data_IF_510971246275
#
_entry.id   IF_510971246275
#
_cell.length_a   1.000
_cell.length_b   1.000
_cell.length_c   1.000
_cell.angle_alpha   90.00
_cell.angle_beta   90.00
_cell.angle_gamma   90.00
#
_symmetry.space_group_name_H-M   'P 1'
#
loop_
_entity.id
_entity.type
_entity.pdbx_description
1 polymer ?
#
# COMPACT_ATOMS: atom_id res chain seq x y z
N UNK A 1 -2.27 -3.69 -5.20
CA UNK A 1 -0.74 -4.05 -4.84
C UNK A 1 -0.67 -5.04 -4.10
N UNK A 2 0.91 -5.47 -4.12
CA UNK A 2 0.86 -5.98 -2.31
C UNK A 2 1.71 -4.97 -1.58
N UNK A 3 1.72 -3.98 -1.67
CA UNK A 3 1.13 -2.84 -0.65
C UNK A 3 0.11 -3.08 -0.23
N UNK A 4 -0.77 -3.02 -0.84
CA UNK A 4 -2.49 -2.52 -0.44
C UNK A 4 -2.60 -3.85 0.30
N UNK A 5 -2.82 -4.87 -0.11
CA UNK A 5 -2.66 -6.47 0.57
C UNK A 5 -2.24 -6.08 1.67
N UNK A 6 -1.06 -6.15 1.77
CA UNK A 6 0.11 -6.11 3.19
C UNK A 6 -1.00 -4.85 4.04
N UNK A 7 -1.65 -3.86 3.48
CA UNK A 7 -2.52 -3.02 4.65
C UNK A 7 -3.92 -3.62 4.87
N UNK A 8 -4.09 -4.46 3.91
CA UNK A 8 -5.30 -4.97 4.23
C UNK A 8 -4.87 -6.24 5.44
N UNK A 9 -4.28 -6.56 5.33
CA UNK A 9 -3.57 -7.69 5.96
C UNK A 9 -3.19 -6.92 7.72
N UNK A 10 -2.77 -6.04 7.66
CA UNK A 10 -2.03 -5.33 8.82
C UNK A 10 -3.59 -4.83 9.55
N UNK A 11 -4.64 -4.39 9.04
CA UNK A 11 -5.69 -4.10 9.58
C UNK A 11 -7.27 -4.94 9.91
N UNK A 12 -6.92 -5.98 8.88
CA UNK A 12 -7.95 -6.60 8.49
C UNK A 12 -9.57 -6.24 7.77
N UNK A 13 -9.15 -5.30 7.15
CA UNK A 13 -10.36 -4.64 6.49
C UNK A 13 -9.55 -4.20 4.71
N UNK A 14 -10.92 -4.28 3.61
CA UNK A 14 -10.39 -3.97 2.90
C UNK A 14 -10.03 -2.39 2.09
N UNK A 15 -9.21 -2.15 1.36
CA UNK A 15 -9.04 -0.70 0.61
C UNK A 15 -10.23 0.29 1.06
N UNK A 16 -11.22 -0.46 0.42
CA UNK A 16 -12.84 -0.60 0.28
C UNK A 16 -13.23 -0.19 1.17
N UNK A 17 -13.39 -0.68 2.32
CA UNK A 17 -13.61 -0.56 3.73
C UNK A 17 -13.04 0.10 4.79
N UNK A 18 -11.82 0.89 3.92
CA UNK A 18 -11.07 1.63 4.92
C UNK A 18 -11.54 2.99 5.01
N UNK A 19 -11.30 3.57 6.05
CA UNK A 19 -12.33 5.21 6.20
C UNK A 19 -11.09 6.31 5.37
N UNK A 20 -10.12 5.77 4.86
CA UNK A 20 -8.99 6.25 3.76
C UNK A 20 -9.72 6.46 2.68
N UNK A 21 -10.08 5.45 2.33
CA UNK A 21 -10.78 5.51 0.16
C UNK A 21 -11.95 6.44 0.94
N UNK A 22 -12.74 6.43 1.18
CA UNK A 22 -14.20 7.81 1.41
C UNK A 22 -13.85 8.83 1.24
N UNK A 23 -12.30 8.99 1.46
CA UNK A 23 -11.97 10.61 1.40
C UNK A 23 -11.26 11.01 0.04
N UNK A 24 -11.17 9.67 -0.57
CA UNK A 24 -10.68 10.37 -1.94
C UNK A 24 -11.23 10.06 -3.49
N UNK A 25 -12.69 9.54 -3.02
CA UNK A 25 -14.09 9.31 -3.79
C UNK A 25 -13.99 10.24 -4.25
N UNK A 26 -14.10 9.83 -6.15
CA UNK A 26 -14.49 11.17 -7.09
C UNK A 26 -16.47 11.50 -6.48
N UNK A 27 -16.80 12.71 -6.96
CA UNK A 27 -18.02 13.28 -6.76
C UNK A 27 -19.31 11.95 -7.29
N UNK A 28 -18.67 11.53 -8.33
CA UNK A 28 -19.35 10.86 -9.25
C UNK A 28 -19.62 9.21 -9.15
N UNK A 29 -18.71 9.22 -8.36
CA UNK A 29 -18.62 7.72 -7.46
C UNK A 29 -17.31 6.73 -8.75
N UNK A 30 -16.77 7.53 -9.59
CA UNK A 30 -16.11 6.73 -10.29
C UNK A 30 -14.84 6.44 -9.38
N UNK A 31 -13.88 5.22 -9.97
CA UNK A 31 -12.77 4.89 -9.14
C UNK A 31 -11.65 5.15 -9.95
N UNK A 32 -10.55 6.19 -9.45
CA UNK A 32 -9.35 6.17 -10.51
C UNK A 32 -8.20 5.39 -9.59
N UNK A 33 -7.10 4.54 -9.99
CA UNK A 33 -6.03 3.96 -9.49
C UNK A 33 -5.13 4.85 -8.53
N UNK A 34 -5.24 6.19 -8.74
CA UNK A 34 -4.58 7.16 -8.46
C UNK A 34 -5.43 7.85 -6.94
N UNK A 35 -6.24 7.52 -7.08
CA UNK A 35 -6.82 7.48 -5.98
C UNK A 35 -6.96 6.47 -4.89
N UNK A 36 -7.02 5.21 -5.30
CA UNK A 36 -6.86 4.32 -4.68
C UNK A 36 -5.52 4.55 -3.96
N UNK A 37 -4.33 4.94 -4.92
CA UNK A 37 -3.35 4.98 -4.21
C UNK A 37 -2.70 6.23 -3.51
N UNK A 38 -3.24 7.17 -3.13
CA UNK A 38 -3.50 8.32 -2.35
C UNK A 38 -4.14 7.70 -1.43
N UNK A 39 -5.18 7.12 -0.86
CA UNK A 39 -6.05 6.31 0.26
C UNK A 39 -5.23 5.22 0.85
N UNK A 40 -4.33 4.50 -0.06
CA UNK A 40 -3.39 3.89 0.87
C UNK A 40 -2.17 4.21 1.30
N UNK A 41 -1.86 5.40 0.46
CA UNK A 41 -0.84 6.14 1.41
C UNK A 41 -0.42 6.84 2.69
N UNK A 42 -2.35 7.56 2.60
CA UNK A 42 -2.65 8.37 3.69
C UNK A 42 -2.84 6.75 5.04
N UNK A 43 -3.40 5.85 4.05
CA UNK A 43 -3.46 5.04 5.61
C UNK A 43 -2.34 4.21 6.25
N UNK A 44 -1.31 3.97 5.18
CA UNK A 44 -0.07 3.25 5.28
C UNK A 44 1.15 4.32 6.91
N UNK A 45 0.19 5.34 6.89
CA UNK A 45 1.03 6.36 8.23
C UNK A 45 0.28 5.78 9.44
N UNK A 46 -0.27 4.62 9.58
CA UNK A 46 -0.69 4.14 10.71
C UNK A 46 -0.10 3.14 10.67
N UNK A 47 0.38 2.26 10.23
CA UNK A 47 0.80 0.74 9.96
C UNK A 47 2.43 0.48 11.22
N UNK A 48 2.38 1.54 11.84
CA UNK A 48 3.68 1.53 12.74
C UNK A 48 3.15 1.51 14.19
N UNK A 49 1.90 1.80 14.27
CA UNK A 49 0.90 1.73 15.68
C UNK A 49 0.49 0.48 15.74
N UNK A 50 -0.05 -0.51 14.35
CA UNK A 50 -0.53 -1.32 14.85
C UNK A 50 0.55 -2.60 14.59
N UNK A 51 1.15 -2.80 13.83
CA UNK A 51 2.33 -3.78 13.55
C UNK A 51 3.75 -3.20 13.66
N UNK A 52 4.30 -2.07 14.23
CA UNK A 52 5.55 -1.81 14.62
C UNK A 52 6.56 -1.00 13.27
N UNK A 53 7.13 -0.79 13.47
CA UNK A 53 8.40 0.06 12.29
C UNK A 53 8.69 -0.81 11.09
N UNK A 54 9.19 -2.44 11.24
CA UNK A 54 9.85 -2.76 10.28
C UNK A 54 8.66 -3.38 9.02
N UNK A 55 7.19 -3.52 9.67
CA UNK A 55 6.54 -3.99 8.66
C UNK A 55 5.70 -2.79 8.18
N UNK A 56 5.79 -1.07 8.47
CA UNK A 56 5.83 0.09 7.93
C UNK A 56 6.23 0.08 6.66
N UNK A 57 7.61 -0.33 7.16
CA UNK A 57 8.82 -0.21 5.87
C UNK A 57 8.26 -1.25 4.89
N UNK A 58 8.14 -2.44 5.30
CA UNK A 58 7.58 -2.96 4.21
C UNK A 58 6.58 -2.92 3.33
N UNK A 59 5.35 -2.46 3.98
CA UNK A 59 4.30 -1.27 3.55
C UNK A 59 4.56 -0.30 2.32
N UNK A 60 5.26 0.34 3.35
CA UNK A 60 5.74 1.63 2.02
C UNK A 60 6.75 1.56 1.09
N UNK A 61 7.45 0.19 1.27
CA UNK A 61 8.23 0.31 -0.04
C UNK A 61 7.91 -0.59 -1.15
N UNK A 62 6.55 -1.59 -0.79
CA UNK A 62 5.80 -2.29 -1.64
C UNK A 62 4.73 -1.14 -2.28
N UNK A 63 4.30 -0.38 -1.51
CA UNK A 63 3.15 1.13 -2.33
C UNK A 63 4.51 1.84 -3.38
N UNK A 64 5.61 2.10 -2.91
CA UNK A 64 6.54 3.04 -3.66
C UNK A 64 6.88 1.95 -4.67
N UNK A 65 6.91 0.64 -5.46
CA UNK A 65 7.37 -0.25 -6.09
C UNK A 65 6.48 -0.30 -7.43
N UNK A 66 5.63 0.31 -7.04
CA UNK A 66 4.71 0.43 -8.66
C UNK A 66 5.45 1.18 -9.84
N UNK A 67 6.78 1.00 -9.59
CA UNK A 67 7.62 1.74 -10.90
C UNK A 67 8.83 0.44 -11.19
N UNK A 68 8.90 -0.50 -10.93
CA UNK A 68 9.44 -1.65 -11.04
C UNK A 68 8.18 -2.47 -11.96
N UNK A 69 9.34 -2.59 -13.21
CA UNK A 69 8.51 -2.81 -14.50
C UNK A 69 8.01 -4.88 -13.87
N UNK A 70 7.00 -4.96 -14.17
CA UNK A 70 6.48 -6.85 -13.68
C UNK A 70 7.88 -7.73 -14.90
N UNK A 71 8.34 -7.31 -16.00
CA UNK A 71 9.17 -7.72 -16.64
C UNK A 71 10.84 -8.03 -15.79
N UNK A 72 11.07 -7.40 -14.76
CA UNK A 72 12.48 -7.00 -14.74
C UNK A 72 12.77 -7.93 -12.98
N UNK A 73 13.19 -8.70 -13.47
CA UNK A 73 13.43 -9.86 -12.31
C UNK A 73 14.48 -9.19 -11.40
N UNK A 74 15.00 -8.01 -11.06
CA UNK A 74 15.69 -7.82 -10.37
C UNK A 74 14.63 -7.03 -8.87
N UNK A 75 13.53 -7.25 -9.13
CA UNK A 75 12.69 -6.42 -8.14
C UNK A 75 12.60 -7.68 -7.05
N UNK A 76 13.10 -9.11 -7.35
CA UNK A 76 13.22 -10.31 -5.92
C UNK A 76 14.05 -9.68 -5.04
N UNK A 77 15.52 -9.55 -5.77
CA UNK A 77 16.79 -8.95 -4.58
C UNK A 77 16.72 -7.70 -4.16
N UNK A 78 15.75 -6.92 -4.85
CA UNK A 78 16.11 -5.33 -4.44
C UNK A 78 14.74 -5.70 -2.99
N UNK A 79 13.42 -6.49 -3.46
CA UNK A 79 12.71 -7.07 -2.01
C UNK A 79 13.90 -7.34 -0.99
N UNK A 80 14.29 -9.02 -0.50
CA UNK A 80 15.10 -9.02 0.06
C UNK A 80 16.13 -8.50 0.21
N UNK A 81 16.45 -7.45 -0.27
CA UNK A 81 17.77 -6.10 0.71
C UNK A 81 17.19 -5.67 1.40
N UNK A 82 16.04 -4.96 0.85
CA UNK A 82 15.75 -3.64 1.61
C UNK A 82 13.71 -3.82 2.84
N UNK A 83 14.03 -5.64 2.92
CA UNK A 83 12.37 -5.75 3.61
C UNK A 83 13.03 -7.54 4.40
N UNK A 84 14.10 -8.18 4.36
CA UNK A 84 14.73 -8.68 4.71
C UNK A 84 16.04 -8.95 5.43
#
# INVERSE_FOLDING_TARGET
TLGIILLELCFGLTLDDSPYRAKHLSPDGSTNPAQDREAAWEWAKDVVGESGQEYARAVQWCLEKWRVREDDPGWRAEFHSNVV
#
